data_IF_131805604868
#
_entry.id   IF_131805604868
#
_cell.length_a   1.000
_cell.length_b   1.000
_cell.length_c   1.000
_cell.angle_alpha   90.00
_cell.angle_beta   90.00
_cell.angle_gamma   90.00
#
_symmetry.space_group_name_H-M   'P 1'
#
loop_
_entity.id
_entity.type
_entity.pdbx_description
1 polymer ?
#
# COMPACT_ATOMS: atom_id res chain seq x y z
N UNK A 1 2.27 7.87 -45.24
CA UNK A 1 1.54 6.11 -44.78
C UNK A 1 2.33 5.83 -43.86
N UNK A 2 3.05 5.38 -43.04
CA UNK A 2 3.87 4.30 -42.22
C UNK A 2 3.58 4.45 -40.86
N UNK A 3 3.23 5.12 -40.13
CA UNK A 3 2.28 5.21 -38.68
C UNK A 3 1.24 4.24 -38.10
N UNK A 4 0.97 3.67 -39.54
CA UNK A 4 -0.36 2.56 -39.15
C UNK A 4 -0.13 0.84 -38.50
N UNK A 5 1.70 0.70 -39.05
CA UNK A 5 1.83 -0.64 -38.60
C UNK A 5 3.22 -0.69 -37.43
N UNK A 6 3.80 0.25 -36.94
CA UNK A 6 4.29 0.48 -36.20
C UNK A 6 3.37 0.63 -34.83
N UNK A 7 2.42 1.43 -34.38
CA UNK A 7 1.37 1.48 -33.62
C UNK A 7 0.67 0.10 -33.08
N UNK A 8 0.53 -0.52 -34.26
CA UNK A 8 -0.32 -2.35 -34.21
C UNK A 8 1.13 -3.45 -33.59
N UNK A 9 2.17 -2.88 -33.24
CA UNK A 9 3.24 -3.38 -33.40
C UNK A 9 3.95 -3.55 -31.89
N UNK A 10 3.27 -2.16 -31.31
CA UNK A 10 3.79 -1.60 -30.36
C UNK A 10 2.48 -2.13 -29.05
N UNK A 11 1.27 -2.28 -29.69
CA UNK A 11 0.15 -2.45 -29.06
C UNK A 11 0.26 -3.53 -28.58
N UNK A 12 0.64 -4.84 -29.43
CA UNK A 12 0.88 -6.28 -29.36
C UNK A 12 2.25 -6.55 -28.66
N UNK A 13 2.95 -5.80 -28.47
CA UNK A 13 4.09 -6.21 -27.65
C UNK A 13 3.30 -5.88 -26.64
N UNK A 14 2.60 -4.75 -25.86
CA UNK A 14 2.23 -4.41 -24.90
C UNK A 14 0.93 -5.48 -24.05
N UNK A 15 0.17 -6.13 -24.87
CA UNK A 15 -0.76 -6.98 -24.42
C UNK A 15 0.41 -8.05 -24.49
N UNK A 16 1.20 -8.75 -24.98
CA UNK A 16 1.81 -10.12 -24.73
C UNK A 16 2.81 -9.45 -23.08
N UNK A 17 2.97 -8.32 -22.91
CA UNK A 17 3.84 -7.99 -22.10
C UNK A 17 3.03 -8.16 -20.51
N UNK A 18 1.40 -7.79 -20.97
CA UNK A 18 0.64 -7.51 -19.94
C UNK A 18 -0.07 -8.98 -19.70
N UNK A 19 0.28 -10.20 -20.38
CA UNK A 19 -0.35 -11.18 -20.69
C UNK A 19 0.95 -12.17 -20.01
N UNK A 20 1.58 -11.78 -19.82
CA UNK A 20 2.87 -12.26 -19.10
C UNK A 20 2.94 -12.05 -17.45
N UNK A 21 2.18 -11.21 -16.91
CA UNK A 21 2.15 -10.64 -15.57
C UNK A 21 1.35 -12.02 -14.73
N UNK A 22 -0.14 -11.94 -16.05
CA UNK A 22 -0.85 -13.20 -15.29
C UNK A 22 -0.20 -15.11 -15.32
N UNK A 23 0.99 -15.17 -15.74
CA UNK A 23 1.46 -16.61 -15.68
C UNK A 23 2.70 -16.04 -14.61
N UNK A 24 3.28 -15.16 -13.90
CA UNK A 24 4.28 -15.05 -13.03
C UNK A 24 4.30 -14.88 -11.96
N UNK A 25 5.14 -15.17 -11.22
CA UNK A 25 4.83 -14.21 -9.63
C UNK A 25 5.21 -13.18 -9.31
N UNK A 26 6.28 -13.04 -8.18
CA UNK A 26 7.24 -12.30 -7.65
C UNK A 26 8.35 -12.77 -8.14
N UNK A 27 8.58 -13.61 -9.15
CA UNK A 27 10.22 -14.20 -9.96
C UNK A 27 9.90 -13.77 -11.56
N UNK A 28 8.65 -12.44 -11.86
CA UNK A 28 8.86 -11.59 -12.82
C UNK A 28 10.21 -11.41 -13.26
N UNK A 29 10.76 -11.47 -14.49
CA UNK A 29 11.99 -10.61 -15.01
C UNK A 29 11.87 -9.26 -15.05
N UNK A 30 12.98 -8.79 -14.69
CA UNK A 30 13.35 -7.20 -14.15
C UNK A 30 13.67 -6.41 -15.65
N UNK A 31 13.49 -6.86 -16.59
CA UNK A 31 13.49 -6.29 -18.42
C UNK A 31 11.97 -6.29 -18.63
N UNK A 32 10.82 -7.76 -18.17
CA UNK A 32 9.21 -7.40 -18.56
C UNK A 32 8.92 -6.03 -17.84
N UNK A 33 9.35 -5.75 -16.49
CA UNK A 33 8.87 -4.83 -15.48
C UNK A 33 9.66 -3.38 -16.62
N UNK A 34 10.82 -3.58 -16.57
CA UNK A 34 11.43 -2.16 -17.49
C UNK A 34 11.01 -1.80 -18.91
N UNK A 35 10.06 -3.01 -19.40
CA UNK A 35 9.91 -2.61 -20.60
C UNK A 35 8.20 -2.21 -20.63
N UNK A 36 7.46 -2.67 -19.58
CA UNK A 36 6.14 -2.55 -19.51
C UNK A 36 5.82 -0.74 -18.69
N UNK A 37 7.13 -0.45 -17.73
CA UNK A 37 7.37 1.05 -17.26
C UNK A 37 7.23 2.00 -18.58
N UNK A 38 8.47 1.28 -19.50
CA UNK A 38 8.87 2.18 -20.71
C UNK A 38 7.55 2.54 -21.56
N UNK A 39 6.58 1.89 -21.45
CA UNK A 39 5.31 2.04 -22.29
C UNK A 39 4.17 3.31 -21.49
N UNK A 40 5.01 3.40 -20.13
CA UNK A 40 4.01 4.95 -19.44
C UNK A 40 2.80 4.68 -19.46
N UNK A 41 2.32 5.69 -19.40
CA UNK A 41 1.02 5.66 -19.50
C UNK A 41 -0.60 5.12 -20.21
N UNK A 42 0.51 4.45 -21.59
CA UNK A 42 -0.14 3.46 -22.55
C UNK A 42 -0.41 2.27 -21.78
N UNK A 43 0.26 1.75 -20.77
CA UNK A 43 0.01 0.81 -20.07
C UNK A 43 -1.24 0.76 -19.04
N UNK A 44 -1.28 1.65 -18.01
CA UNK A 44 -2.43 2.26 -17.48
C UNK A 44 -3.64 1.28 -17.79
N UNK A 45 -4.70 1.80 -18.93
CA UNK A 45 -5.39 0.90 -18.99
C UNK A 45 -5.88 -0.43 -19.33
N UNK A 46 -4.06 -0.97 -19.65
CA UNK A 46 -4.59 -2.58 -19.51
C UNK A 46 -4.07 -3.13 -17.68
N UNK A 47 -3.43 -2.16 -16.81
CA UNK A 47 -3.34 -2.25 -15.35
C UNK A 47 -4.92 -2.49 -14.84
N UNK A 48 -5.51 -0.93 -14.87
CA UNK A 48 -6.05 -0.87 -14.48
C UNK A 48 -7.65 -1.97 -14.75
N UNK A 49 -7.50 -2.52 -15.89
CA UNK A 49 -8.31 -3.47 -16.41
C UNK A 49 -7.99 -5.14 -15.77
N UNK A 50 -6.91 -5.27 -15.43
CA UNK A 50 -6.34 -6.41 -14.18
C UNK A 50 -7.45 -6.14 -13.01
N UNK A 51 -7.45 -4.87 -12.43
CA UNK A 51 -7.93 -4.32 -11.27
C UNK A 51 -9.71 -4.81 -11.37
N UNK A 52 -10.25 -4.13 -12.61
CA UNK A 52 -11.61 -4.65 -12.67
C UNK A 52 -11.84 -5.83 -12.40
N UNK A 53 -10.64 -6.54 -13.88
CA UNK A 53 -11.37 -8.10 -13.95
C UNK A 53 -10.94 -8.79 -12.06
N UNK A 54 -10.05 -8.27 -11.27
CA UNK A 54 -10.52 -9.18 -9.88
C UNK A 54 -11.43 -8.75 -9.19
N UNK A 55 -12.26 -7.30 -9.47
CA UNK A 55 -13.53 -6.68 -8.96
C UNK A 55 -14.60 -7.57 -9.28
N UNK A 56 -14.40 -8.11 -10.96
CA UNK A 56 -15.73 -8.78 -11.16
C UNK A 56 -15.48 -10.50 -10.67
N UNK A 57 -14.64 -10.91 -10.70
CA UNK A 57 -14.23 -12.19 -10.05
C UNK A 57 -14.84 -11.98 -8.51
N UNK A 58 -14.77 -10.94 -7.58
CA UNK A 58 -14.67 -10.77 -6.17
C UNK A 58 -16.18 -11.74 -5.93
N UNK A 59 -17.38 -11.28 -6.48
CA UNK A 59 -18.27 -12.05 -6.09
C UNK A 59 -18.20 -13.52 -6.09
N UNK A 60 -17.55 -14.46 -6.88
CA UNK A 60 -17.33 -15.59 -6.70
C UNK A 60 -16.44 -16.25 -6.47
N UNK A 61 -15.60 -15.50 -5.66
CA UNK A 61 -13.90 -15.93 -5.19
C UNK A 61 -14.20 -17.47 -4.07
N UNK A 62 -14.24 -18.71 -4.34
CA UNK A 62 -14.29 -19.63 -3.52
C UNK A 62 -12.85 -19.43 -2.37
N UNK A 63 -13.25 -18.99 -1.32
CA UNK A 63 -11.76 -18.96 -0.36
C UNK A 63 -11.28 -20.03 0.20
N UNK A 64 -12.47 -21.17 -0.01
CA UNK A 64 -12.39 -22.68 1.01
C UNK A 64 -11.30 -23.44 -0.62
N UNK A 65 -10.84 -23.41 -2.00
CA UNK A 65 -10.28 -23.79 -2.68
C UNK A 65 -8.92 -22.97 -3.29
N UNK A 66 -8.07 -23.10 -3.41
CA UNK A 66 -6.96 -22.52 -3.61
C UNK A 66 -7.42 -22.28 -5.36
N UNK A 67 -7.92 -21.70 -6.06
CA UNK A 67 -7.59 -21.42 -7.97
C UNK A 67 -6.45 -21.73 -8.24
N UNK A 68 -6.28 -22.60 -9.48
CA UNK A 68 -4.75 -22.79 -9.63
C UNK A 68 -3.76 -21.19 -9.43
N UNK A 69 -2.98 -22.00 -8.91
CA UNK A 69 -1.28 -21.05 -8.06
C UNK A 69 -0.77 -20.11 -8.65
N UNK A 70 -0.90 -19.33 -9.67
CA UNK A 70 -0.01 -17.96 -9.67
C UNK A 70 -0.95 -16.51 -10.28
N UNK A 71 -2.46 -17.04 -10.51
CA UNK A 71 -3.06 -15.77 -10.67
C UNK A 71 -3.51 -14.73 -10.08
N UNK A 72 -3.26 -14.68 -8.58
CA UNK A 72 -3.71 -14.10 -7.57
C UNK A 72 -2.49 -12.63 -7.67
N UNK A 73 -1.38 -13.24 -7.80
CA UNK A 73 -0.14 -12.29 -8.52
C UNK A 73 -0.28 -10.92 -9.11
N UNK A 74 -1.05 -11.18 -10.24
CA UNK A 74 -1.67 -10.38 -11.25
C UNK A 74 -1.61 -9.13 -10.54
N UNK A 75 -2.71 -9.14 -9.77
CA UNK A 75 -3.15 -7.55 -8.99
C UNK A 75 -2.23 -6.85 -8.35
N UNK A 76 -1.06 -7.66 -7.45
CA UNK A 76 -0.09 -7.45 -6.80
C UNK A 76 1.48 -6.83 -7.96
N UNK A 77 1.15 -7.32 -9.14
CA UNK A 77 1.57 -6.20 -10.07
C UNK A 77 1.07 -5.39 -10.67
N UNK A 78 -0.23 -5.22 -10.91
CA UNK A 78 -0.90 -3.95 -11.60
C UNK A 78 -0.81 -2.96 -10.10
N UNK A 79 -1.24 -3.09 -9.36
CA UNK A 79 -1.21 -1.74 -8.02
C UNK A 79 0.24 -1.31 -7.92
N UNK A 80 1.36 -2.19 -7.81
CA UNK A 80 2.86 -1.39 -8.25
C UNK A 80 3.45 -1.14 -9.61
N UNK A 81 2.41 -1.60 -10.24
CA UNK A 81 2.71 -1.12 -11.96
C UNK A 81 2.24 0.59 -11.97
N UNK A 82 1.27 0.43 -11.11
CA UNK A 82 0.16 2.09 -11.85
C UNK A 82 0.95 3.00 -10.42
N UNK A 83 1.85 2.87 -9.56
CA UNK A 83 2.39 3.20 -8.55
C UNK A 83 3.65 3.53 -9.22
N UNK A 84 4.35 2.82 -9.83
CA UNK A 84 6.00 3.49 -10.48
C UNK A 84 5.22 4.43 -11.52
N UNK A 85 3.92 4.39 -12.54
CA UNK A 85 3.50 4.99 -13.20
C UNK A 85 3.15 6.06 -13.10
N UNK A 86 3.27 6.46 -11.89
CA UNK A 86 2.31 7.47 -10.88
C UNK A 86 1.39 7.88 -12.03
N UNK A 87 0.23 7.01 -11.94
CA UNK A 87 -1.37 6.82 -12.16
C UNK A 87 -2.08 7.56 -11.38
N UNK A 88 -2.28 8.48 -10.79
CA UNK A 88 -3.12 9.12 -9.77
C UNK A 88 -4.53 9.32 -10.11
N UNK A 89 -4.80 8.77 -10.98
CA UNK A 89 -5.77 8.94 -11.66
C UNK A 89 -6.80 7.36 -11.33
N UNK A 90 -6.15 6.62 -11.03
CA UNK A 90 -6.12 5.43 -11.37
C UNK A 90 -6.54 5.08 -9.34
N UNK A 91 -6.23 5.90 -8.73
CA UNK A 91 -6.42 6.54 -7.39
C UNK A 91 -7.57 5.20 -6.82
N UNK A 92 -9.21 6.02 -7.43
CA UNK A 92 -10.19 5.86 -7.51
C UNK A 92 -10.41 4.20 -7.77
N UNK A 93 -10.45 3.64 -8.73
CA UNK A 93 -10.21 2.25 -9.11
C UNK A 93 -9.55 1.10 -7.70
N UNK A 94 -8.14 1.96 -7.37
CA UNK A 94 -7.54 1.22 -5.88
C UNK A 94 -8.58 1.17 -4.95
N UNK A 95 -8.95 1.92 -4.40
CA UNK A 95 -9.91 2.31 -3.10
C UNK A 95 -10.70 1.88 -3.10
N UNK A 96 -11.39 1.44 -4.71
CA UNK A 96 -12.57 0.43 -4.84
C UNK A 96 -11.90 -1.02 -4.64
N UNK A 97 -11.03 -1.28 -4.97
CA UNK A 97 -10.57 -2.48 -5.32
C UNK A 97 -9.95 -2.85 -3.53
N UNK A 98 -9.79 -2.29 -2.92
CA UNK A 98 -9.43 -1.72 -1.27
C UNK A 98 -10.84 -1.82 -0.34
N UNK A 99 -11.90 -1.31 -0.92
CA UNK A 99 -13.24 -1.41 -0.07
C UNK A 99 -14.05 -3.03 -0.28
N UNK A 100 -13.17 -3.91 -0.72
CA UNK A 100 -13.62 -5.41 -0.91
C UNK A 100 -13.42 -5.60 0.06
N UNK A 101 -14.45 -6.77 0.63
CA UNK A 101 -14.26 -7.91 2.10
C UNK A 101 -13.05 -8.18 2.44
N UNK A 102 -12.50 -8.42 3.59
CA UNK A 102 -11.57 -9.13 4.00
C UNK A 102 -10.99 -10.52 2.97
N UNK A 103 -11.73 -11.26 2.92
CA UNK A 103 -11.84 -12.46 2.38
C UNK A 103 -11.22 -12.38 0.99
N UNK A 104 -12.08 -11.75 0.00
CA UNK A 104 -11.44 -11.11 -1.03
C UNK A 104 -9.89 -10.43 -1.14
N UNK A 105 -9.64 -9.77 -0.46
CA UNK A 105 -8.57 -8.60 -0.34
C UNK A 105 -7.47 -10.03 0.02
N UNK A 106 -7.39 -10.76 1.32
CA UNK A 106 -6.65 -12.06 1.61
C UNK A 106 -6.47 -12.34 0.65
N UNK A 107 -7.38 -13.38 -0.75
CA UNK A 107 -7.00 -14.10 -1.78
C UNK A 107 -6.13 -13.80 -2.53
N UNK A 108 -6.30 -11.88 -2.88
CA UNK A 108 -5.32 -10.98 -3.98
C UNK A 108 -3.97 -10.72 -3.15
N UNK A 109 -3.79 -10.30 -2.27
CA UNK A 109 -3.09 -9.47 -1.68
C UNK A 109 -2.29 -10.12 -0.21
N UNK A 110 -2.88 -11.57 0.17
CA UNK A 110 -2.39 -11.62 1.41
C UNK A 110 -1.70 -11.10 2.49
N UNK A 111 -0.63 -10.93 2.73
CA UNK A 111 -0.33 -10.53 4.01
C UNK A 111 0.49 -8.85 3.63
N UNK A 112 0.58 -8.79 2.07
CA UNK A 112 0.66 -7.78 1.47
C UNK A 112 0.06 -6.23 2.23
N UNK A 113 -1.42 -7.03 2.20
CA UNK A 113 -2.44 -5.90 2.64
C UNK A 113 -1.88 -4.83 3.84
N UNK A 114 -1.12 -5.51 4.72
CA UNK A 114 -0.82 -5.11 6.13
C UNK A 114 0.69 -4.85 6.05
N UNK A 115 1.64 -5.00 5.33
CA UNK A 115 3.07 -4.84 5.01
C UNK A 115 3.24 -3.38 4.27
N UNK A 116 2.80 -3.54 2.97
CA UNK A 116 3.23 -2.88 1.89
C UNK A 116 2.22 -2.04 1.29
N UNK A 117 1.43 -2.75 0.93
CA UNK A 117 -0.01 -1.74 0.17
C UNK A 117 0.12 0.00 0.08
N UNK A 118 0.59 0.28 1.35
CA UNK A 118 0.75 1.71 1.88
C UNK A 118 1.56 2.52 0.90
N UNK A 119 2.34 1.64 0.24
CA UNK A 119 3.22 2.42 -0.78
C UNK A 119 2.66 2.79 -2.41
N UNK A 120 1.78 1.89 -2.87
CA UNK A 120 1.26 2.27 -3.67
C UNK A 120 0.26 3.44 -3.48
N UNK A 121 -0.28 3.46 -2.71
CA UNK A 121 -1.48 4.17 -1.91
C UNK A 121 -0.74 5.70 -2.09
N UNK A 122 0.30 5.97 -1.25
CA UNK A 122 1.42 6.92 -1.02
C UNK A 122 1.93 7.87 -2.52
N UNK A 123 2.42 7.18 -3.34
CA UNK A 123 2.50 7.66 -4.90
C UNK A 123 1.51 7.64 -5.34
N UNK A 124 0.31 6.83 -5.63
CA UNK A 124 -1.22 7.41 -5.99
C UNK A 124 -2.15 8.68 -5.55
N UNK A 125 -1.65 8.46 -3.89
CA UNK A 125 -2.73 9.56 -2.88
C UNK A 125 -1.80 10.84 -2.80
N UNK A 126 -0.76 10.97 -3.09
CA UNK A 126 0.34 11.97 -2.24
C UNK A 126 -0.53 13.27 -2.67
N UNK A 127 -0.81 14.01 -3.27
CA UNK A 127 -2.36 15.28 -4.18
C UNK A 127 -3.28 15.33 -3.96
N UNK A 128 -4.09 13.83 -3.24
CA UNK A 128 -5.46 13.94 -3.29
C UNK A 128 -6.09 13.00 -1.83
N UNK A 129 -5.09 13.67 -1.23
CA UNK A 129 -5.67 13.76 0.36
C UNK A 129 -7.01 13.68 0.40
N UNK A 130 -7.84 14.32 0.00
CA UNK A 130 -9.56 14.26 0.36
C UNK A 130 -9.99 13.00 0.08
N UNK A 131 -9.23 12.06 -1.06
CA UNK A 131 -9.98 11.06 -1.12
C UNK A 131 -9.63 9.96 -0.85
N UNK A 132 -8.31 9.66 -0.19
CA UNK A 132 -8.00 9.22 1.25
C UNK A 132 -8.53 9.57 2.54
N UNK A 133 -8.91 10.63 2.69
CA UNK A 133 -9.69 10.90 3.73
C UNK A 133 -11.68 10.18 4.06
N UNK A 134 -11.35 10.65 2.99
CA UNK A 134 -12.79 9.45 2.63
C UNK A 134 -13.24 8.38 2.52
N UNK A 135 -11.83 7.76 2.17
CA UNK A 135 -11.94 6.44 1.88
C UNK A 135 -11.92 5.86 3.75
N UNK A 136 -10.83 6.49 4.80
CA UNK A 136 -10.67 6.23 6.37
C UNK A 136 -11.84 6.42 7.15
N UNK A 137 -12.06 7.27 6.86
CA UNK A 137 -13.66 7.72 7.16
C UNK A 137 -14.86 6.73 7.45
N UNK A 138 -14.88 6.14 6.40
CA UNK A 138 -15.95 5.05 6.05
C UNK A 138 -15.59 3.98 6.46
N UNK A 139 -16.09 3.56 7.63
CA UNK A 139 -16.50 2.30 8.75
C UNK A 139 -16.48 1.41 8.55
N UNK A 140 -17.26 1.46 6.81
CA UNK A 140 -17.79 -0.30 6.35
C UNK A 140 -16.43 -0.20 5.55
N UNK A 141 -15.18 0.27 5.24
CA UNK A 141 -14.17 -0.52 4.64
C UNK A 141 -13.16 -1.40 5.63
N UNK A 142 -13.00 -2.58 5.69
CA UNK A 142 -12.30 -3.34 5.97
C UNK A 142 -10.88 -2.55 6.59
N UNK A 143 -10.56 -2.89 8.50
CA UNK A 143 -9.91 -2.13 8.70
C UNK A 143 -8.31 -2.70 8.64
N UNK A 144 -7.97 -3.24 7.85
CA UNK A 144 -6.62 -3.41 7.49
C UNK A 144 -6.21 -2.63 6.02
N UNK A 145 -6.97 -2.27 5.26
CA UNK A 145 -7.47 -1.38 4.14
C UNK A 145 -7.47 -0.06 4.69
N UNK A 146 -7.99 0.26 5.66
CA UNK A 146 -8.12 1.44 5.91
C UNK A 146 -6.97 2.04 6.65
N UNK A 147 -5.74 1.02 7.55
CA UNK A 147 -5.03 1.15 7.98
C UNK A 147 -3.93 1.40 7.00
N UNK A 148 -3.85 0.81 5.77
CA UNK A 148 -2.89 0.68 4.84
C UNK A 148 -3.19 2.68 4.23
N UNK A 149 -4.46 3.22 4.63
CA UNK A 149 -4.18 4.46 4.26
C UNK A 149 -3.65 5.16 5.03
N UNK A 150 -4.21 5.01 6.12
CA UNK A 150 -3.16 5.64 6.94
C UNK A 150 -1.97 5.46 7.37
N UNK A 151 -1.58 4.71 6.89
CA UNK A 151 0.22 4.58 6.77
C UNK A 151 0.52 5.36 5.84
N UNK A 152 0.01 5.03 4.55
CA UNK A 152 0.32 6.49 3.71
C UNK A 152 -0.01 7.58 3.61
N UNK A 153 -0.81 8.23 4.41
CA UNK A 153 -1.12 9.43 4.89
C UNK A 153 -0.23 9.83 6.24
N UNK A 154 0.22 9.12 6.62
CA UNK A 154 1.37 9.13 8.00
C UNK A 154 2.69 9.65 7.01
N UNK A 155 2.93 8.32 6.64
CA UNK A 155 4.61 8.98 5.20
C UNK A 155 4.19 9.81 4.58
N UNK A 156 3.41 10.08 3.86
CA UNK A 156 2.78 11.53 3.20
C UNK A 156 3.65 13.10 3.79
N UNK A 157 3.07 12.60 5.37
CA UNK A 157 3.33 13.82 6.02
C UNK A 157 4.80 14.17 6.66
N UNK A 158 5.55 13.07 6.69
CA UNK A 158 6.95 12.74 7.22
C UNK A 158 7.15 13.04 5.84
N UNK A 159 7.19 13.15 4.51
CA UNK A 159 8.25 12.99 3.41
C UNK A 159 7.36 14.62 2.71
N UNK A 160 6.37 15.45 3.25
CA UNK A 160 5.95 16.54 2.53
C UNK A 160 5.47 17.18 4.07
N UNK A 161 6.55 18.41 4.45
CA UNK A 161 5.76 18.86 5.92
C UNK A 161 4.57 20.18 5.43
N UNK A 162 4.49 20.48 4.26
CA UNK A 162 3.50 21.41 3.67
C UNK A 162 2.53 20.68 3.74
N UNK A 163 1.84 19.63 3.77
CA UNK A 163 0.93 18.70 4.26
C UNK A 163 0.37 18.07 5.08
N UNK A 164 1.36 18.25 6.48
CA UNK A 164 1.08 18.17 7.40
C UNK A 164 0.08 18.38 8.53
N UNK A 165 -0.63 19.62 8.27
CA UNK A 165 -1.54 20.29 8.89
C UNK A 165 -3.22 19.76 8.18
N UNK A 166 -2.81 19.32 7.08
CA UNK A 166 -4.13 19.09 6.43
C UNK A 166 -4.10 17.42 6.77
N UNK A 167 -2.76 16.76 7.07
CA UNK A 167 -3.23 15.23 7.51
C UNK A 167 -3.59 15.38 8.98
N UNK A 168 -3.29 15.63 10.05
CA UNK A 168 -3.02 16.04 11.25
C UNK A 168 -4.85 16.83 11.62
N UNK A 169 -5.75 17.35 10.47
CA UNK A 169 -7.22 17.66 10.55
C UNK A 169 -8.16 16.35 10.03
N UNK A 170 -7.27 15.60 9.29
CA UNK A 170 -7.56 14.24 8.38
C UNK A 170 -7.81 13.36 10.07
N UNK A 171 -6.35 12.82 10.45
CA UNK A 171 -6.54 11.97 11.63
C UNK A 171 -7.54 12.72 12.99
N UNK A 172 -7.34 13.99 13.49
CA UNK A 172 -8.70 14.33 14.36
C UNK A 172 -9.93 13.72 14.09
N UNK A 173 -10.40 14.04 12.59
CA UNK A 173 -11.43 13.32 12.15
C UNK A 173 -11.81 11.92 12.44
N UNK A 174 -11.13 11.25 12.27
CA UNK A 174 -10.74 9.85 12.76
C UNK A 174 -10.79 9.17 13.63
N UNK A 175 -9.84 9.90 14.41
CA UNK A 175 -9.94 9.69 16.02
C UNK A 175 -11.28 9.94 16.40
N UNK A 176 -12.13 10.42 16.32
CA UNK A 176 -13.31 10.94 16.99
C UNK A 176 -14.45 10.45 16.07
N UNK A 177 -14.14 9.24 15.61
CA UNK A 177 -15.35 8.67 14.92
C UNK A 177 -15.65 7.79 16.38
N UNK A 178 -17.36 7.58 16.44
CA UNK A 178 -17.88 6.57 17.37
C UNK A 178 -18.25 5.20 16.92
N UNK A 179 -18.10 4.20 17.98
CA UNK A 179 -18.18 2.93 17.78
C UNK A 179 -17.31 2.40 16.90
N UNK A 180 -16.02 3.08 17.24
CA UNK A 180 -15.06 2.67 15.96
C UNK A 180 -14.34 0.98 16.09
N UNK A 181 -13.57 0.62 15.31
CA UNK A 181 -13.17 -1.16 15.91
C UNK A 181 -12.22 -0.88 16.47
N UNK A 182 -11.77 -1.45 17.71
CA UNK A 182 -10.85 -1.61 18.95
C UNK A 182 -9.46 -1.93 18.55
N UNK A 183 -9.35 -3.00 17.87
CA UNK A 183 -8.10 -3.42 17.03
C UNK A 183 -7.52 -2.25 15.79
N UNK A 184 -8.72 -1.57 15.27
CA UNK A 184 -8.10 -0.74 14.00
C UNK A 184 -7.79 0.82 14.73
N UNK A 185 -8.37 1.33 16.52
CA UNK A 185 -8.12 2.46 17.01
C UNK A 185 -6.71 1.81 17.45
N UNK A 186 -6.16 0.79 18.08
CA UNK A 186 -4.65 0.85 18.62
C UNK A 186 -4.21 0.29 17.66
N UNK A 187 -4.32 0.01 16.42
CA UNK A 187 -3.61 0.02 15.89
C UNK A 187 -2.97 1.41 14.77
N UNK A 188 -3.89 2.21 14.97
CA UNK A 188 -3.98 3.76 13.93
C UNK A 188 -3.39 4.48 15.10
N UNK A 189 -3.67 4.37 16.73
CA UNK A 189 -2.95 5.10 17.82
C UNK A 189 -1.23 4.43 17.36
N UNK A 190 -1.09 3.41 16.74
CA UNK A 190 0.77 2.83 16.73
C UNK A 190 1.26 3.57 15.58
N UNK A 191 0.43 3.48 14.80
CA UNK A 191 1.03 4.45 13.60
C UNK A 191 0.98 5.86 13.53
N UNK A 192 0.17 6.64 14.21
CA UNK A 192 0.30 8.21 14.53
C UNK A 192 1.30 8.46 15.25
N UNK A 193 1.91 7.59 16.54
CA UNK A 193 3.32 7.99 16.90
C UNK A 193 4.42 8.16 16.43
N UNK A 194 4.43 7.69 14.93
CA UNK A 194 5.43 7.89 13.64
C UNK A 194 5.28 9.63 13.27
N UNK A 195 4.03 10.26 13.57
CA UNK A 195 3.92 11.52 13.12
C UNK A 195 4.53 12.23 14.07
N UNK A 196 4.55 12.18 16.01
CA UNK A 196 4.62 12.83 17.04
C UNK A 196 3.92 14.44 16.52
N UNK A 197 2.95 13.93 15.87
CA UNK A 197 2.12 15.54 16.43
C UNK A 197 1.41 15.74 17.77
N UNK A 198 1.59 16.80 18.64
CA UNK A 198 1.59 16.80 19.53
C UNK A 198 0.42 17.78 19.94
N UNK A 199 -0.30 18.16 18.26
CA UNK A 199 -1.74 18.17 18.69
C UNK A 199 -2.50 17.13 18.42
N UNK A 200 -2.30 16.14 18.04
CA UNK A 200 -3.04 14.75 18.09
C UNK A 200 -3.22 13.84 19.34
N UNK A 201 -1.83 13.92 20.20
CA UNK A 201 -1.79 13.44 21.40
C UNK A 201 -2.60 13.30 22.37
N UNK A 202 -3.79 14.13 22.92
CA UNK A 202 -4.69 14.05 23.71
C UNK A 202 -6.05 13.22 22.73
N UNK A 203 -6.29 13.76 21.50
CA UNK A 203 -6.92 12.68 20.88
C UNK A 203 -6.06 10.81 20.74
N UNK A 204 -5.19 10.66 20.82
CA UNK A 204 -4.61 9.65 20.78
C UNK A 204 -5.31 8.86 22.07
N UNK A 205 -5.08 9.36 23.35
CA UNK A 205 -5.54 9.00 24.53
C UNK A 205 -6.22 8.80 24.58
N UNK A 206 -7.54 9.52 24.36
CA UNK A 206 -9.24 9.60 24.56
C UNK A 206 -9.15 8.41 24.00
N UNK A 207 -8.88 7.75 22.08
CA UNK A 207 -8.99 7.09 21.85
C UNK A 207 -8.64 5.86 22.05
N UNK A 208 -7.88 5.71 23.12
CA UNK A 208 -7.19 4.02 23.71
C UNK A 208 -8.80 3.82 24.91
N UNK A 209 -8.76 4.98 25.62
CA UNK A 209 -9.69 5.23 26.73
C UNK A 209 -11.36 4.73 25.84
N UNK A 210 -11.74 5.01 24.64
CA UNK A 210 -13.24 5.41 24.48
C UNK A 210 -13.55 3.72 23.77
N UNK A 211 -12.72 3.08 23.17
CA UNK A 211 -12.79 2.64 22.35
C UNK A 211 -12.24 0.93 23.23
N UNK A 212 -12.33 1.09 24.16
CA UNK A 212 -11.64 0.01 25.44
C UNK A 212 -10.39 -0.73 24.63
N UNK A 213 -9.38 0.00 24.25
CA UNK A 213 -7.74 -0.71 23.13
C UNK A 213 -7.69 -1.66 23.97
N UNK A 214 -7.35 -2.93 23.74
CA UNK A 214 -6.75 -4.07 24.22
C UNK A 214 -5.10 -3.61 24.29
N UNK A 215 -4.56 -3.41 25.91
CA UNK A 215 -3.60 -3.14 26.27
C UNK A 215 -2.13 -4.36 25.53
N UNK A 216 -2.68 -4.72 25.29
CA UNK A 216 -1.43 -6.50 23.86
C UNK A 216 -1.33 -5.63 22.38
N UNK A 217 -1.70 -4.65 22.38
CA UNK A 217 -2.01 -3.86 21.47
C UNK A 217 -1.03 -2.21 21.29
N UNK A 218 -1.44 -1.45 22.17
CA UNK A 218 -0.95 -0.42 22.83
C UNK A 218 -1.06 0.74 23.76
N UNK A 219 -1.02 0.87 25.02
CA UNK A 219 -0.76 1.75 26.44
C UNK A 219 -0.65 3.13 25.82
N UNK A 220 -1.73 4.07 27.01
CA UNK A 220 -1.28 5.25 28.02
C UNK A 220 0.17 5.37 28.01
N UNK A 221 0.97 4.69 28.48
CA UNK A 221 2.16 4.86 29.07
C UNK A 221 3.47 4.75 27.95
N UNK A 222 2.94 3.59 26.97
CA UNK A 222 3.53 3.85 26.00
C UNK A 222 3.46 4.94 25.24
N UNK A 223 2.22 5.04 24.47
CA UNK A 223 1.88 6.71 23.73
C UNK A 223 3.12 7.59 24.35
N UNK A 224 2.69 7.84 25.82
CA UNK A 224 3.73 8.81 26.14
C UNK A 224 5.35 8.98 26.64
N UNK A 225 5.59 7.94 26.33
CA UNK A 225 6.91 7.05 26.76
C UNK A 225 7.41 7.36 24.89
N UNK A 226 6.87 6.84 24.14
CA UNK A 226 7.24 7.59 22.59
C UNK A 226 7.29 8.97 21.96
N UNK A 227 6.41 9.81 22.80
CA UNK A 227 6.60 11.31 22.41
C UNK A 227 7.81 11.99 23.52
N UNK A 228 8.41 11.56 24.06
CA UNK A 228 9.70 11.69 25.04
C UNK A 228 10.77 10.72 23.96
N UNK A 229 10.73 10.13 23.12
CA UNK A 229 11.55 9.58 22.86
C UNK A 229 11.73 10.26 21.31
N UNK A 230 12.95 10.39 20.39
CA UNK A 230 13.60 10.92 19.69
C UNK A 230 13.07 10.48 18.17
N UNK A 231 12.90 9.75 18.18
CA UNK A 231 12.65 8.49 17.21
C UNK A 231 11.68 8.22 16.31
N UNK A 232 11.34 8.53 14.77
CA UNK A 232 10.38 8.44 13.77
C UNK A 232 10.62 7.56 13.03
N UNK A 233 9.59 6.90 12.46
CA UNK A 233 9.79 5.86 11.42
C UNK A 233 9.22 6.56 10.56
N UNK A 234 10.31 7.31 9.37
CA UNK A 234 10.04 7.82 8.24
C UNK A 234 10.82 6.21 7.37
N UNK A 235 9.57 6.08 6.48
CA UNK A 235 9.77 4.81 5.91
C UNK A 235 10.18 5.72 4.04
N UNK A 236 11.33 4.45 3.55
CA UNK A 236 11.29 5.72 2.00
C UNK A 236 10.62 4.42 1.14
N UNK A 237 9.30 4.63 0.82
CA UNK A 237 8.93 4.16 -0.17
C UNK A 237 9.58 3.03 -1.66
N UNK A 238 9.11 2.30 -1.72
CA UNK A 238 10.34 1.69 -2.88
C UNK A 238 9.54 1.78 -4.12
N UNK A 239 10.97 1.92 -5.08
CA UNK A 239 10.55 1.41 -6.23
C UNK A 239 10.57 0.11 -6.85
N UNK A 240 9.41 0.08 -7.96
CA UNK A 240 9.20 -0.99 -8.33
C UNK A 240 10.50 -2.31 -8.31
N UNK A 241 11.42 -1.80 -8.77
CA UNK A 241 12.54 -2.69 -8.84
C UNK A 241 13.26 -3.61 -7.35
N UNK A 242 13.28 -2.52 -6.54
CA UNK A 242 13.99 -2.60 -5.38
C UNK A 242 12.46 -3.45 -4.57
N UNK A 243 11.21 -2.83 -4.83
CA UNK A 243 9.94 -3.96 -4.11
C UNK A 243 10.13 -5.32 -5.09
N UNK A 244 10.28 -5.66 -5.89
CA UNK A 244 10.35 -7.05 -6.86
C UNK A 244 11.84 -8.00 -6.08
N UNK A 245 12.61 -6.88 -5.89
CA UNK A 245 14.24 -7.62 -5.57
C UNK A 245 13.77 -8.01 -3.89
N UNK A 246 12.69 -7.38 -2.84
CA UNK A 246 12.71 -7.70 -1.64
C UNK A 246 11.50 -9.16 -1.80
N UNK A 247 10.85 -8.86 -2.53
CA UNK A 247 10.12 -10.02 -3.04
C UNK A 247 10.79 -10.93 -3.13
N UNK A 248 11.48 -11.13 -4.19
CA UNK A 248 12.71 -12.48 -4.39
C UNK A 248 13.70 -12.77 -3.17
N UNK A 249 13.91 -11.93 -2.16
CA UNK A 249 14.54 -12.59 -0.90
C UNK A 249 13.68 -13.09 0.04
N UNK A 250 12.02 -12.52 -0.19
CA UNK A 250 11.37 -13.57 0.84
C UNK A 250 10.89 -14.85 0.45
N UNK A 251 10.88 -14.72 -0.99
CA UNK A 251 10.03 -16.36 -1.26
C UNK A 251 11.67 -17.29 -1.01
N UNK A 252 13.06 -16.84 -1.28
CA UNK A 252 14.05 -17.55 -0.85
C UNK A 252 14.50 -17.99 0.48
N UNK A 253 14.17 -16.91 1.36
CA UNK A 253 13.80 -17.15 2.59
C UNK A 253 13.06 -17.13 3.10
N UNK A 254 12.28 -18.69 3.95
CA UNK A 254 11.83 -18.99 5.27
C UNK A 254 12.69 -18.72 6.30
N UNK A 255 12.09 -17.49 7.16
CA UNK A 255 12.75 -16.68 8.14
C UNK A 255 13.77 -15.72 8.21
N UNK A 256 13.45 -14.40 8.02
CA UNK A 256 13.82 -13.44 8.75
C UNK A 256 12.85 -11.86 8.64
N UNK A 257 12.81 -11.63 10.12
CA UNK A 257 11.54 -10.07 10.03
C UNK A 257 11.99 -8.83 8.79
N UNK A 258 11.32 -7.68 8.83
CA UNK A 258 11.06 -6.86 7.28
C UNK A 258 12.21 -5.30 7.97
N UNK A 259 12.47 -5.91 9.20
CA UNK A 259 13.15 -4.98 10.04
C UNK A 259 14.61 -5.21 9.86
N UNK A 260 14.88 -6.25 9.89
CA UNK A 260 16.39 -6.73 9.61
C UNK A 260 16.77 -6.37 7.78
N UNK A 261 15.51 -6.34 6.76
CA UNK A 261 16.04 -6.16 5.59
C UNK A 261 16.77 -4.64 5.28
N UNK A 262 15.25 -3.68 5.97
CA UNK A 262 16.29 -2.51 5.56
C UNK A 262 17.62 -1.85 5.70
N UNK A 263 17.75 -2.82 7.19
CA UNK A 263 19.28 -2.37 7.37
C UNK A 263 20.21 -2.99 6.57
N UNK A 264 20.19 -4.22 6.05
CA UNK A 264 20.48 -4.95 4.88
C UNK A 264 20.65 -4.08 3.28
N UNK A 265 19.79 -3.68 3.29
CA UNK A 265 19.56 -2.80 1.70
C UNK A 265 20.69 -1.18 2.07
N UNK A 266 20.55 -0.69 3.16
CA UNK A 266 21.29 0.02 2.89
C UNK A 266 22.77 -0.03 3.58
N UNK A 267 23.07 -1.18 3.95
CA UNK A 267 24.79 -1.15 4.11
C UNK A 267 25.42 -2.02 2.85
N UNK A 268 24.52 -2.26 2.05
CA UNK A 268 25.04 -3.15 0.27
C UNK A 268 24.84 -1.74 -0.19
N UNK A 269 24.03 -0.81 -0.40
CA UNK A 269 24.40 0.43 -1.31
C UNK A 269 25.36 1.39 -0.92
N UNK A 270 25.58 1.90 0.60
CA UNK A 270 26.98 2.02 1.37
C UNK A 270 27.89 1.24 0.39
N UNK A 271 28.05 -0.15 0.51
CA UNK A 271 29.08 -0.89 -0.32
C UNK A 271 29.33 -0.57 -1.82
N UNK A 272 28.61 0.34 -2.84
CA UNK A 272 28.36 0.77 -3.62
C UNK A 272 28.96 1.80 -4.00
N UNK A 273 29.16 3.00 -3.52
CA UNK A 273 29.68 3.98 -3.37
C UNK A 273 31.24 4.29 -2.82
N UNK A 274 32.02 3.32 -2.58
CA UNK A 274 33.34 3.22 -2.41
C UNK A 274 34.26 2.57 -3.30
#
# INVERSE_FOLDING_TARGET
>A
MRRGGENHSQETKLQDLIHELHKVDSRIDDNTLKEIVAFGSQAVPYLENILRQALQKSSNINVKTPQGDKDWFVVIHALYLLAELRSEDSLGLVLEFLSQKQDVLDYWLHELLDEDVWETLFFLGQNRLDELQTFVLDQSNNVFSRLAVCTALVQIGLHDSSKMSQITEIFKQVLTLKDEDSDFSGLLVSELLDLKDEALKPALLEAIEQNDVWEGIITVEEVNSIYENKRTRKLEPLNIFERYWLFRQYTNFTATSPTELSKKVKKQNFQKQF
#
